data_IF_942734547529
#
_entry.id   IF_942734547529
#
_cell.length_a   1.000
_cell.length_b   1.000
_cell.length_c   1.000
_cell.angle_alpha   90.00
_cell.angle_beta   90.00
_cell.angle_gamma   90.00
#
_symmetry.space_group_name_H-M   'P 1'
#
loop_
_entity.id
_entity.type
_entity.pdbx_description
1 polymer ?
#
# COMPACT_ATOMS: atom_id res chain seq x y z
N UNK A 1 13.05 9.61 18.82
CA UNK A 1 14.30 8.90 19.08
C UNK A 1 13.71 7.68 18.19
N UNK A 2 14.20 7.80 17.14
CA UNK A 2 14.06 6.22 16.63
C UNK A 2 14.86 5.49 17.22
N UNK A 3 13.80 3.95 17.52
CA UNK A 3 13.88 3.23 18.09
C UNK A 3 14.75 2.15 16.81
N UNK A 4 16.19 2.32 17.12
CA UNK A 4 16.67 1.25 16.29
C UNK A 4 16.14 -0.13 16.82
N UNK A 5 16.19 -0.79 15.66
CA UNK A 5 16.12 -2.30 16.62
C UNK A 5 18.30 -3.27 15.84
N UNK A 6 18.09 -4.05 16.60
CA UNK A 6 19.32 -5.15 16.48
C UNK A 6 19.37 -6.29 15.55
N UNK A 7 19.98 -6.76 15.03
CA UNK A 7 20.76 -8.24 14.70
C UNK A 7 21.05 -8.50 14.75
N UNK A 8 20.95 -9.78 15.40
CA UNK A 8 22.48 -10.76 15.68
C UNK A 8 22.20 -12.53 14.95
N UNK A 9 23.33 -12.39 14.74
CA UNK A 9 23.74 -13.46 13.66
C UNK A 9 24.38 -14.54 14.07
N UNK A 10 24.09 -16.10 14.51
CA UNK A 10 24.62 -16.60 15.69
C UNK A 10 25.15 -17.99 14.00
N UNK A 11 26.00 -18.32 13.96
CA UNK A 11 26.39 -19.49 12.96
C UNK A 11 27.01 -21.01 13.86
N UNK A 12 26.80 -21.76 13.61
CA UNK A 12 27.38 -23.20 14.10
C UNK A 12 28.33 -23.63 13.35
N UNK A 13 29.91 -23.29 13.82
CA UNK A 13 30.76 -23.75 12.37
C UNK A 13 30.82 -25.24 12.01
N UNK A 14 30.61 -26.33 12.56
CA UNK A 14 30.50 -27.64 12.45
C UNK A 14 29.63 -28.34 11.33
N UNK A 15 27.96 -27.41 11.65
CA UNK A 15 27.21 -27.94 10.96
C UNK A 15 26.43 -26.80 9.60
N UNK A 16 26.68 -25.85 10.29
CA UNK A 16 26.36 -24.58 9.23
C UNK A 16 25.11 -23.96 9.42
N UNK A 17 24.22 -24.66 10.66
CA UNK A 17 22.74 -24.11 11.28
C UNK A 17 22.86 -22.42 11.39
N UNK A 18 22.30 -21.69 11.25
CA UNK A 18 22.12 -20.41 11.70
C UNK A 18 21.02 -20.36 12.08
N UNK A 19 21.07 -18.54 12.88
CA UNK A 19 19.69 -18.28 13.37
C UNK A 19 19.93 -16.88 13.62
N UNK A 20 19.18 -15.74 13.38
CA UNK A 20 18.74 -14.93 13.51
C UNK A 20 18.17 -14.28 14.31
N UNK A 21 18.39 -13.29 15.11
CA UNK A 21 16.98 -13.01 16.29
C UNK A 21 17.19 -11.43 16.18
N UNK A 22 16.56 -10.59 16.45
CA UNK A 22 16.04 -9.47 16.72
C UNK A 22 15.96 -8.84 18.29
N UNK A 23 16.89 -7.99 18.35
CA UNK A 23 16.79 -7.32 19.66
C UNK A 23 17.00 -8.72 21.38
N UNK A 24 17.66 -9.30 20.35
CA UNK A 24 17.90 -10.24 21.55
C UNK A 24 17.02 -11.47 22.32
N UNK A 25 15.77 -11.26 21.58
CA UNK A 25 14.43 -11.89 21.62
C UNK A 25 13.76 -12.82 21.07
N UNK A 26 13.46 -11.99 19.74
CA UNK A 26 12.59 -12.50 18.81
C UNK A 26 13.75 -13.12 17.74
N UNK A 27 13.35 -14.75 17.68
CA UNK A 27 13.54 -15.74 16.15
C UNK A 27 13.51 -15.18 15.02
N UNK A 28 13.75 -14.23 13.90
CA UNK A 28 13.03 -13.79 12.86
C UNK A 28 13.73 -15.01 11.35
N UNK A 29 14.84 -15.56 11.84
CA UNK A 29 14.99 -16.57 10.58
C UNK A 29 16.06 -17.37 10.83
N UNK A 30 15.97 -18.59 10.41
CA UNK A 30 17.03 -20.12 10.46
C UNK A 30 17.31 -20.73 9.39
N UNK A 31 18.33 -21.14 8.86
CA UNK A 31 18.58 -21.99 7.99
C UNK A 31 20.10 -22.89 8.38
N UNK A 32 20.63 -23.19 7.37
CA UNK A 32 21.74 -23.87 6.48
C UNK A 32 22.72 -23.17 6.17
N UNK A 33 23.89 -22.68 6.54
CA UNK A 33 24.56 -22.18 5.25
C UNK A 33 25.95 -23.42 5.25
N UNK A 34 26.47 -23.21 3.92
CA UNK A 34 27.38 -24.86 3.80
C UNK A 34 28.00 -24.12 2.41
N UNK A 35 29.43 -24.28 2.52
CA UNK A 35 30.39 -24.08 1.38
C UNK A 35 30.69 -25.50 0.45
N UNK A 36 29.55 -25.71 -0.83
CA UNK A 36 30.01 -26.29 -1.54
C UNK A 36 31.69 -26.69 -2.15
N UNK A 37 32.47 -27.80 -2.61
CA UNK A 37 33.48 -28.09 -3.12
C UNK A 37 33.11 -27.70 -4.56
N UNK A 38 32.22 -28.09 -4.89
CA UNK A 38 31.98 -27.33 -6.17
C UNK A 38 30.55 -26.82 -6.61
N UNK A 39 30.24 -25.46 -6.51
CA UNK A 39 29.16 -24.46 -6.47
C UNK A 39 28.54 -24.64 -7.79
N UNK A 40 28.84 -24.97 -8.66
CA UNK A 40 28.48 -25.06 -10.17
C UNK A 40 28.00 -26.46 -10.20
N UNK A 41 27.85 -27.85 -9.20
CA UNK A 41 26.88 -28.40 -9.44
C UNK A 41 25.73 -28.25 -8.78
N UNK A 42 25.68 -27.45 -7.97
CA UNK A 42 24.61 -27.25 -6.89
C UNK A 42 23.59 -26.12 -7.74
N UNK A 43 23.66 -25.45 -8.77
CA UNK A 43 22.74 -24.91 -9.46
C UNK A 43 22.08 -26.06 -10.22
N UNK A 44 20.85 -25.70 -10.56
CA UNK A 44 20.08 -26.67 -11.24
C UNK A 44 20.49 -26.64 -13.00
N UNK A 45 20.17 -27.65 -13.76
CA UNK A 45 20.62 -28.49 -15.09
C UNK A 45 19.76 -27.71 -15.96
N UNK A 46 18.35 -27.34 -15.69
CA UNK A 46 17.22 -27.26 -16.60
C UNK A 46 16.57 -25.74 -16.45
N UNK A 47 17.20 -24.84 -17.01
CA UNK A 47 16.67 -23.76 -17.04
C UNK A 47 16.27 -23.37 -18.57
N UNK A 48 14.90 -23.58 -18.54
CA UNK A 48 14.67 -23.53 -20.00
C UNK A 48 12.85 -22.79 -19.93
N UNK A 49 12.35 -21.59 -20.93
CA UNK A 49 11.01 -21.47 -20.76
C UNK A 49 10.78 -21.05 -21.99
N UNK A 50 9.13 -21.54 -21.99
CA UNK A 50 9.24 -21.30 -23.36
C UNK A 50 8.88 -20.38 -24.36
N UNK A 51 9.11 -20.11 -25.77
CA UNK A 51 8.65 -18.69 -26.49
C UNK A 51 7.69 -17.42 -25.82
N UNK A 52 8.03 -16.82 -26.06
CA UNK A 52 7.25 -15.04 -25.14
C UNK A 52 6.01 -15.24 -25.46
N UNK A 53 5.08 -14.78 -24.29
CA UNK A 53 3.85 -14.92 -24.60
C UNK A 53 3.23 -13.56 -24.89
N UNK A 54 3.81 -12.67 -23.63
CA UNK A 54 3.58 -11.47 -22.96
C UNK A 54 4.46 -10.56 -22.53
N UNK A 55 4.66 -9.59 -23.28
CA UNK A 55 5.91 -8.53 -21.92
C UNK A 55 4.82 -7.39 -21.52
N UNK A 56 5.73 -6.85 -20.37
CA UNK A 56 5.29 -5.96 -19.51
C UNK A 56 6.63 -5.05 -19.10
N UNK A 57 6.45 -3.84 -19.78
CA UNK A 57 7.17 -3.13 -18.99
C UNK A 57 7.57 -2.71 -17.09
N UNK A 58 8.88 -2.52 -17.09
CA UNK A 58 8.79 -2.03 -15.27
C UNK A 58 7.38 -1.09 -14.98
N UNK A 59 6.77 -0.63 -15.62
CA UNK A 59 5.59 0.29 -15.08
C UNK A 59 4.42 -0.51 -14.73
N UNK A 60 4.03 -1.31 -15.72
CA UNK A 60 2.88 -2.24 -15.87
C UNK A 60 3.08 -3.16 -14.27
N UNK A 61 4.65 -3.90 -14.25
CA UNK A 61 4.83 -4.91 -13.40
C UNK A 61 4.76 -4.25 -12.07
N UNK A 62 5.53 -2.99 -11.68
CA UNK A 62 5.15 -2.62 -10.52
C UNK A 62 3.91 -2.18 -10.13
N UNK A 63 2.98 -1.55 -11.11
CA UNK A 63 1.84 -0.94 -10.72
C UNK A 63 0.99 -2.54 -10.47
N UNK A 64 1.26 -3.74 -11.44
CA UNK A 64 0.16 -4.49 -10.44
C UNK A 64 0.90 -5.06 -9.45
N UNK A 65 2.00 -5.18 -8.94
CA UNK A 65 2.90 -5.57 -7.24
C UNK A 65 2.19 -4.40 -6.50
N UNK A 66 1.82 -3.26 -7.02
CA UNK A 66 1.19 -2.21 -6.12
C UNK A 66 -0.47 -2.44 -5.90
N UNK A 67 -1.21 -2.96 -6.83
CA UNK A 67 -2.48 -3.66 -6.67
C UNK A 67 -2.65 -4.72 -5.85
N UNK A 68 -1.43 -5.48 -5.44
CA UNK A 68 -1.62 -6.66 -4.75
C UNK A 68 -1.18 -6.45 -3.38
N UNK A 69 -0.32 -4.83 -3.24
CA UNK A 69 -0.20 -3.95 -1.53
C UNK A 69 1.21 -4.02 -1.76
N UNK A 70 2.03 -4.63 -2.71
CA UNK A 70 3.71 -3.95 -2.49
C UNK A 70 3.87 -2.76 -2.38
N UNK A 71 4.59 -1.98 -1.72
CA UNK A 71 5.10 -0.51 -1.83
C UNK A 71 6.55 -0.77 -2.21
N UNK A 72 7.05 -1.26 -3.16
CA UNK A 72 8.43 -1.21 -4.04
C UNK A 72 8.75 0.20 -4.23
N UNK A 73 9.89 0.50 -3.85
CA UNK A 73 10.31 2.33 -4.16
C UNK A 73 12.09 2.22 -4.35
N UNK A 74 12.39 3.34 -4.73
CA UNK A 74 13.84 3.32 -5.30
C UNK A 74 14.58 1.80 -5.54
N UNK A 75 15.90 1.31 -5.55
CA UNK A 75 16.60 0.83 -5.49
C UNK A 75 15.93 -1.18 -5.60
N UNK A 76 14.66 -1.02 -4.88
CA UNK A 76 13.92 -2.05 -4.78
C UNK A 76 12.79 -2.53 -5.96
N UNK A 77 13.27 -1.33 -6.94
CA UNK A 77 12.15 -1.06 -8.57
C UNK A 77 12.99 -1.85 -9.41
N UNK A 78 13.92 -3.38 -9.38
CA UNK A 78 15.24 -3.47 -9.94
C UNK A 78 14.23 -4.20 -11.35
N UNK A 79 13.19 -4.69 -11.15
CA UNK A 79 12.48 -5.43 -12.68
C UNK A 79 12.44 -4.26 -13.59
N UNK A 80 13.34 -4.34 -14.88
CA UNK A 80 13.37 -3.47 -16.27
C UNK A 80 12.02 -3.91 -17.20
N UNK A 81 11.64 -5.24 -17.62
CA UNK A 81 11.04 -5.71 -18.45
C UNK A 81 10.73 -7.08 -17.64
N UNK A 82 9.43 -7.82 -17.57
CA UNK A 82 9.44 -9.29 -17.44
C UNK A 82 8.44 -9.67 -18.73
N UNK A 83 8.43 -10.81 -18.85
CA UNK A 83 8.15 -11.41 -20.39
C UNK A 83 7.66 -12.95 -19.96
N UNK A 84 6.30 -12.87 -20.23
CA UNK A 84 5.47 -13.93 -19.43
C UNK A 84 5.36 -15.37 -20.27
N UNK A 85 5.66 -16.17 -20.09
CA UNK A 85 5.31 -17.52 -20.34
C UNK A 85 4.51 -18.66 -20.21
N UNK A 86 4.15 -20.17 -20.89
CA UNK A 86 3.21 -20.78 -20.22
C UNK A 86 3.76 -21.51 -18.91
N UNK A 87 5.37 -21.20 -18.83
CA UNK A 87 5.72 -22.44 -17.60
C UNK A 87 6.64 -21.59 -16.67
N UNK A 88 6.58 -19.99 -16.68
CA UNK A 88 7.31 -19.17 -15.93
C UNK A 88 7.39 -17.84 -16.78
N UNK A 89 8.76 -17.14 -16.59
CA UNK A 89 8.71 -15.70 -17.32
C UNK A 89 10.37 -15.97 -17.33
N UNK A 90 10.72 -14.68 -18.27
CA UNK A 90 11.88 -13.93 -18.31
C UNK A 90 11.67 -12.63 -17.85
N UNK A 91 13.23 -12.01 -17.20
CA UNK A 91 12.90 -11.01 -16.90
C UNK A 91 14.44 -10.15 -17.07
N UNK A 92 14.90 -8.90 -17.00
CA UNK A 92 15.65 -7.94 -17.27
C UNK A 92 15.92 -7.48 -15.74
N UNK A 93 16.52 -7.66 -15.30
CA UNK A 93 16.86 -7.35 -13.79
C UNK A 93 18.13 -6.68 -13.97
N UNK A 94 17.77 -4.99 -12.89
CA UNK A 94 19.03 -4.27 -12.84
C UNK A 94 19.85 -4.60 -12.06
N UNK A 95 21.55 -4.58 -12.28
CA UNK A 95 22.33 -4.69 -10.80
C UNK A 95 22.91 -3.51 -11.12
N UNK A 96 22.84 -2.83 -9.25
CA UNK A 96 23.11 -1.79 -8.88
C UNK A 96 24.01 -1.42 -7.63
N UNK A 97 25.06 -2.71 -7.91
CA UNK A 97 25.97 -3.35 -6.33
C UNK A 97 25.31 -3.27 -5.16
N UNK A 98 24.09 -4.04 -5.25
CA UNK A 98 23.21 -4.35 -4.07
C UNK A 98 22.82 -5.53 -4.07
N UNK A 99 23.40 -6.70 -3.85
CA UNK A 99 22.67 -8.35 -3.48
C UNK A 99 21.29 -7.82 -2.97
N UNK A 100 21.07 -7.15 -2.22
CA UNK A 100 19.61 -7.50 -1.42
C UNK A 100 18.78 -6.79 -2.21
N UNK A 101 19.05 -5.85 -2.70
CA UNK A 101 17.65 -5.24 -4.17
C UNK A 101 17.91 -6.14 -5.05
N UNK A 102 18.85 -6.95 -5.61
CA UNK A 102 18.80 -8.04 -6.32
C UNK A 102 17.97 -9.07 -6.68
N UNK A 103 18.69 -9.91 -5.06
CA UNK A 103 17.76 -10.80 -4.69
C UNK A 103 16.35 -10.66 -4.66
N UNK A 104 15.89 -9.64 -4.05
CA UNK A 104 14.59 -9.43 -3.65
C UNK A 104 14.01 -8.83 -5.04
N UNK A 105 14.50 -8.50 -6.40
CA UNK A 105 13.90 -8.80 -7.18
C UNK A 105 13.93 -10.11 -8.08
N UNK A 106 14.69 -10.91 -7.42
CA UNK A 106 14.04 -12.33 -8.23
C UNK A 106 13.15 -12.96 -7.45
N UNK A 107 12.93 -12.67 -6.30
CA UNK A 107 11.98 -12.82 -5.37
C UNK A 107 10.58 -11.95 -6.26
N UNK A 108 10.73 -10.76 -6.36
CA UNK A 108 9.35 -10.37 -6.76
C UNK A 108 8.67 -10.47 -8.19
N UNK A 109 10.03 -11.83 -8.99
CA UNK A 109 9.80 -12.07 -10.24
C UNK A 109 8.99 -13.38 -9.64
N UNK A 110 9.24 -14.12 -9.09
CA UNK A 110 8.21 -15.28 -8.46
C UNK A 110 6.85 -14.89 -7.71
N UNK A 111 6.54 -13.67 -7.05
CA UNK A 111 5.44 -13.32 -6.31
C UNK A 111 4.62 -12.62 -7.48
N UNK A 112 5.12 -11.86 -8.28
CA UNK A 112 4.45 -11.75 -9.60
C UNK A 112 3.80 -12.61 -10.26
N UNK A 113 4.58 -14.10 -11.06
CA UNK A 113 4.25 -14.75 -11.42
C UNK A 113 3.15 -15.60 -10.90
N UNK A 114 3.50 -16.10 -9.45
CA UNK A 114 2.92 -17.18 -8.95
C UNK A 114 1.90 -16.56 -7.79
N UNK A 115 1.60 -15.48 -7.67
CA UNK A 115 0.38 -14.79 -7.04
C UNK A 115 -0.66 -14.59 -8.10
N UNK A 116 -1.89 -15.30 -6.77
CA UNK A 116 -2.92 -16.04 -7.90
C UNK A 116 -3.94 -14.48 -7.84
N UNK A 117 -4.97 -14.15 -8.42
CA UNK A 117 -6.03 -13.41 -9.04
C UNK A 117 -6.91 -13.00 -8.24
N UNK A 118 -6.21 -13.07 -6.86
CA UNK A 118 -7.16 -12.58 -5.50
C UNK A 118 -6.53 -11.23 -4.77
N UNK A 119 -5.10 -10.72 -5.41
CA UNK A 119 -4.72 -9.20 -5.47
C UNK A 119 -4.31 -9.42 -3.70
N UNK A 120 -4.38 -10.75 -3.37
CA UNK A 120 -3.80 -10.69 -1.72
C UNK A 120 -2.13 -10.54 -2.07
N UNK A 121 -2.02 -9.39 -0.98
CA UNK A 121 -0.15 -9.57 -0.68
C UNK A 121 0.23 -10.60 -0.27
N UNK A 122 1.31 -11.66 -0.56
CA UNK A 122 1.88 -12.86 -0.43
C UNK A 122 3.50 -12.43 0.11
N UNK A 123 4.05 -12.84 1.44
CA UNK A 123 5.29 -13.01 1.66
C UNK A 123 6.11 -14.33 1.45
N UNK A 124 7.58 -14.27 1.23
CA UNK A 124 8.03 -15.06 1.60
C UNK A 124 8.07 -15.92 3.03
N UNK A 125 7.95 -17.18 3.27
CA UNK A 125 7.97 -18.03 4.29
C UNK A 125 9.24 -19.25 4.29
N UNK A 126 9.88 -19.33 3.52
CA UNK A 126 10.59 -20.29 3.36
C UNK A 126 11.27 -20.51 1.83
N UNK A 127 12.48 -20.57 2.01
CA UNK A 127 14.04 -20.72 1.01
C UNK A 127 14.18 -22.57 0.70
N UNK A 128 14.14 -23.24 0.26
CA UNK A 128 14.31 -24.87 0.17
C UNK A 128 15.79 -24.53 -0.27
N UNK A 129 16.72 -23.92 -1.01
CA UNK A 129 17.86 -23.54 -1.18
C UNK A 129 18.06 -22.33 -2.25
N UNK A 130 19.13 -21.12 -1.59
CA UNK A 130 19.64 -20.65 -2.48
C UNK A 130 21.16 -20.76 -2.97
N UNK A 131 21.72 -20.40 -3.89
CA UNK A 131 22.82 -21.05 -4.43
C UNK A 131 23.81 -19.19 -4.97
N UNK A 132 24.26 -19.16 -4.29
CA UNK A 132 25.01 -17.49 -4.65
C UNK A 132 26.41 -17.54 -5.32
N UNK A 133 26.63 -17.65 -5.87
CA UNK A 133 27.86 -17.82 -6.93
C UNK A 133 28.38 -16.09 -7.24
N UNK A 134 29.16 -15.62 -6.55
CA UNK A 134 29.50 -14.27 -7.02
C UNK A 134 30.80 -14.27 -8.04
N UNK A 135 31.45 -14.75 -8.15
CA UNK A 135 32.31 -15.16 -9.83
C UNK A 135 31.53 -15.28 -10.89
N UNK A 136 30.44 -15.89 -10.73
CA UNK A 136 29.51 -16.23 -12.27
C UNK A 136 28.47 -14.92 -12.51
N UNK A 137 28.49 -13.93 -10.92
CA UNK A 137 27.74 -12.87 -11.25
C UNK A 137 28.94 -11.72 -12.31
N UNK A 138 28.79 -11.92 -13.15
CA UNK A 138 29.44 -11.07 -13.93
C UNK A 138 28.88 -9.80 -14.32
N UNK A 139 28.95 -8.60 -14.30
CA UNK A 139 28.53 -6.76 -14.23
C UNK A 139 28.53 -6.69 -15.39
N UNK A 140 26.97 -7.00 -16.35
CA UNK A 140 26.51 -6.12 -16.89
C UNK A 140 25.21 -5.55 -16.18
N UNK A 141 25.02 -4.04 -16.30
CA UNK A 141 24.14 -3.39 -15.40
C UNK A 141 22.83 -3.98 -15.45
N UNK A 142 22.07 -4.46 -16.50
CA UNK A 142 21.23 -5.35 -16.37
C UNK A 142 21.35 -7.20 -17.12
N UNK A 143 20.31 -7.71 -15.92
CA UNK A 143 20.50 -9.13 -16.05
C UNK A 143 19.61 -9.85 -16.53
N UNK A 144 19.71 -11.34 -17.02
CA UNK A 144 18.72 -11.55 -17.20
C UNK A 144 18.33 -12.62 -16.13
N UNK A 145 17.03 -12.76 -15.58
CA UNK A 145 16.27 -13.19 -15.10
C UNK A 145 15.55 -14.43 -15.56
N UNK A 146 15.56 -15.96 -15.30
CA UNK A 146 14.32 -16.93 -15.97
C UNK A 146 14.23 -17.72 -14.77
N UNK A 147 12.14 -17.26 -14.55
CA UNK A 147 11.89 -18.24 -13.54
C UNK A 147 11.32 -19.56 -14.29
N UNK A 148 11.26 -20.71 -14.23
CA UNK A 148 10.25 -21.87 -14.01
C UNK A 148 9.62 -22.08 -13.24
N UNK A 149 7.95 -22.20 -12.94
CA UNK A 149 7.64 -22.64 -12.14
C UNK A 149 7.11 -24.03 -11.98
N UNK A 150 7.50 -24.90 -13.09
CA UNK A 150 7.18 -26.10 -13.04
C UNK A 150 8.32 -26.72 -11.65
N UNK A 151 9.56 -25.94 -11.60
CA UNK A 151 10.62 -26.51 -11.15
C UNK A 151 10.84 -25.61 -9.82
N UNK A 152 10.07 -24.15 -9.75
CA UNK A 152 10.03 -23.91 -8.66
C UNK A 152 11.29 -22.63 -8.65
N UNK A 153 12.09 -22.53 -9.68
CA UNK A 153 13.53 -22.30 -9.51
C UNK A 153 13.98 -21.25 -10.31
N UNK A 154 13.87 -19.74 -9.50
CA UNK A 154 14.24 -18.84 -10.31
C UNK A 154 15.90 -18.46 -10.45
N UNK A 155 16.55 -17.97 -11.51
CA UNK A 155 18.08 -17.75 -11.47
C UNK A 155 18.09 -16.83 -12.41
N UNK A 156 19.13 -15.83 -12.08
CA UNK A 156 20.41 -14.66 -12.49
C UNK A 156 21.21 -14.41 -12.17
N UNK A 157 22.05 -13.93 -12.88
CA UNK A 157 23.44 -13.66 -12.74
C UNK A 157 24.16 -14.98 -12.02
N UNK A 158 25.08 -14.98 -11.17
CA UNK A 158 25.15 -15.93 -10.39
C UNK A 158 24.33 -16.33 -8.89
N UNK A 159 22.87 -15.83 -9.26
CA UNK A 159 22.10 -16.42 -7.92
C UNK A 159 20.91 -17.52 -8.50
N UNK A 160 20.74 -18.50 -7.80
CA UNK A 160 19.54 -19.00 -7.80
C UNK A 160 18.89 -19.43 -6.98
N UNK A 161 17.59 -19.13 -6.99
CA UNK A 161 16.62 -19.34 -5.68
C UNK A 161 15.82 -20.86 -6.26
N UNK A 162 15.62 -21.69 -5.02
CA UNK A 162 14.86 -23.20 -5.49
C UNK A 162 13.92 -22.94 -4.66
N UNK A 163 12.57 -23.52 -4.95
CA UNK A 163 11.54 -23.89 -4.02
C UNK A 163 11.37 -22.53 -2.71
N UNK A 164 10.94 -21.93 -3.08
CA UNK A 164 10.26 -20.80 -2.61
C UNK A 164 9.22 -20.29 -2.28
N UNK A 165 8.38 -20.85 -1.18
CA UNK A 165 7.37 -21.09 -0.89
C UNK A 165 7.10 -19.22 -0.05
N UNK A 166 5.63 -19.32 -0.32
CA UNK A 166 5.08 -17.89 -0.35
C UNK A 166 3.70 -18.07 0.45
N UNK A 167 3.58 -16.91 1.40
CA UNK A 167 1.87 -16.99 2.35
C UNK A 167 1.08 -15.97 2.13
N UNK A 168 -0.24 -16.21 1.93
CA UNK A 168 -0.91 -15.05 1.83
C UNK A 168 -1.35 -14.22 3.44
N UNK A 169 -0.80 -13.23 3.01
CA UNK A 169 -1.10 -12.31 4.52
C UNK A 169 -2.73 -11.38 4.26
N UNK A 170 -3.62 -10.92 5.25
CA UNK A 170 -4.57 -9.95 5.06
C UNK A 170 -3.57 -8.72 5.93
N UNK A 171 -4.00 -8.11 4.47
CA UNK A 171 -3.19 -6.53 5.14
C UNK A 171 -4.64 -5.78 5.55
N UNK A 172 -4.08 -5.26 6.93
CA UNK A 172 -5.30 -4.77 7.78
C UNK A 172 -5.96 -3.33 7.11
N UNK A 173 -6.69 -3.53 5.99
CA UNK A 173 -7.45 -2.33 5.63
C UNK A 173 -7.97 -1.33 6.41
N UNK A 174 -6.85 -0.05 6.71
CA UNK A 174 -7.05 1.03 7.60
C UNK A 174 -8.39 1.83 6.94
N UNK A 175 -8.92 1.40 8.04
CA UNK A 175 -10.66 2.31 7.90
C UNK A 175 -10.88 3.07 6.70
N UNK A 176 -10.99 2.05 5.50
CA UNK A 176 -11.72 2.46 4.30
C UNK A 176 -12.71 3.67 4.55
N UNK A 177 -12.36 4.98 4.56
CA UNK A 177 -13.74 5.94 4.79
C UNK A 177 -14.47 5.69 3.45
N UNK A 178 -15.74 5.10 4.08
CA UNK A 178 -16.38 4.70 3.31
C UNK A 178 -17.12 5.36 1.98
N UNK A 179 -17.00 5.20 0.81
CA UNK A 179 -17.23 5.36 0.10
C UNK A 179 -18.99 5.84 -0.02
N UNK A 180 -19.15 7.47 -0.02
CA UNK A 180 -20.43 7.98 0.56
C UNK A 180 -21.15 7.87 -1.36
N UNK A 181 -21.69 7.63 -1.41
CA UNK A 181 -22.49 7.45 -2.73
C UNK A 181 -23.35 9.05 -1.86
N UNK A 182 -23.52 10.32 -2.65
CA UNK A 182 -24.73 11.13 -2.40
C UNK A 182 -25.72 11.40 -3.82
N UNK A 183 -26.94 11.26 -3.85
CA UNK A 183 -28.28 12.05 -4.58
C UNK A 183 -28.58 13.15 -4.75
N UNK A 184 -28.07 13.64 -6.01
CA UNK A 184 -28.26 15.26 -6.16
C UNK A 184 -30.13 15.26 -6.15
N UNK A 185 -30.98 15.92 -5.64
CA UNK A 185 -32.26 15.56 -5.88
C UNK A 185 -33.12 17.21 -5.91
N UNK A 186 -34.05 17.33 -6.74
CA UNK A 186 -34.45 19.18 -6.76
C UNK A 186 -35.52 19.04 -6.14
N UNK A 187 -34.68 20.36 -5.10
CA UNK A 187 -35.64 20.37 -3.71
C UNK A 187 -36.55 22.14 -4.34
N UNK A 188 -37.87 21.92 -4.48
CA UNK A 188 -38.45 23.61 -4.65
C UNK A 188 -38.41 24.15 -3.07
N UNK A 189 -38.23 25.50 -3.91
CA UNK A 189 -37.94 26.54 -2.67
C UNK A 189 -39.31 27.45 -1.88
N UNK A 190 -40.79 27.12 -2.93
CA UNK A 190 -41.56 27.42 -2.63
C UNK A 190 -42.37 26.27 -1.67
N UNK A 191 -41.95 24.95 -1.85
CA UNK A 191 -42.92 24.07 -0.87
C UNK A 191 -41.51 22.65 -0.94
N UNK A 192 -40.61 22.18 0.01
CA UNK A 192 -39.33 22.27 -0.08
C UNK A 192 -39.62 20.80 0.22
N UNK A 193 -41.17 20.49 0.64
CA UNK A 193 -41.69 19.08 1.39
C UNK A 193 -40.90 17.95 2.37
N UNK A 194 -39.55 18.99 3.09
CA UNK A 194 -38.85 18.21 4.46
C UNK A 194 -39.60 17.77 4.98
N UNK A 195 -39.73 16.73 5.13
CA UNK A 195 -40.70 15.76 6.49
C UNK A 195 -39.43 15.68 7.93
N UNK A 196 -38.03 15.76 7.20
CA UNK A 196 -37.38 15.52 8.85
C UNK A 196 -36.46 16.74 8.88
N UNK A 197 -36.56 17.06 10.60
CA UNK A 197 -35.49 18.43 10.47
C UNK A 197 -33.57 18.17 10.17
N UNK A 198 -33.48 16.79 10.20
CA UNK A 198 -32.25 17.01 9.51
C UNK A 198 -32.04 16.85 7.90
N UNK A 199 -33.05 16.69 7.61
CA UNK A 199 -33.20 17.10 5.73
C UNK A 199 -33.04 18.90 5.61
N UNK A 200 -34.26 19.80 6.78
CA UNK A 200 -34.05 20.66 6.51
C UNK A 200 -33.05 21.60 7.17
N UNK A 201 -32.57 20.77 7.86
CA UNK A 201 -31.42 21.69 8.70
C UNK A 201 -30.05 21.42 7.09
N UNK A 202 -29.89 20.44 6.97
CA UNK A 202 -28.74 20.19 5.57
C UNK A 202 -28.86 20.61 4.66
N UNK A 203 -30.59 20.62 3.98
CA UNK A 203 -30.40 21.89 2.63
C UNK A 203 -30.07 22.87 3.27
N UNK A 204 -30.77 24.18 4.00
CA UNK A 204 -30.64 25.40 4.66
C UNK A 204 -29.16 25.68 4.91
N UNK A 205 -28.08 24.46 5.32
CA UNK A 205 -26.37 24.40 5.26
C UNK A 205 -25.98 24.44 4.17
N UNK A 206 -26.64 23.92 2.79
CA UNK A 206 -25.66 23.56 1.46
C UNK A 206 -26.23 24.89 0.76
N UNK A 207 -27.72 25.46 1.06
CA UNK A 207 -27.66 27.07 0.11
C UNK A 207 -27.14 27.97 1.11
N UNK A 208 -26.77 28.10 2.56
CA UNK A 208 -26.09 28.97 2.94
C UNK A 208 -24.53 28.76 2.67
N UNK A 209 -23.87 27.60 1.93
CA UNK A 209 -22.16 27.47 1.95
C UNK A 209 -22.63 27.44 0.68
N UNK A 210 -23.47 27.36 -0.90
CA UNK A 210 -23.52 27.52 -1.85
C UNK A 210 -23.25 29.64 -2.31
N UNK A 211 -23.91 30.16 -1.24
CA UNK A 211 -23.94 31.48 -1.60
C UNK A 211 -22.84 32.20 -0.57
N UNK A 212 -22.38 31.38 -0.14
CA UNK A 212 -20.82 32.56 0.55
C UNK A 212 -20.22 32.57 -0.28
N UNK A 213 -19.51 34.00 -0.58
CA UNK A 213 -18.71 34.24 -1.70
C UNK A 213 -17.39 34.13 -1.39
N UNK A 214 -16.73 33.92 -0.31
CA UNK A 214 -15.36 34.08 -0.03
C UNK A 214 -14.64 32.82 -0.16
N UNK A 215 -13.54 33.27 -0.91
CA UNK A 215 -12.28 32.14 -1.22
C UNK A 215 -11.66 31.20 -0.63
N UNK A 216 -11.55 32.03 0.58
CA UNK A 216 -10.34 31.35 1.54
C UNK A 216 -10.43 31.32 2.59
N UNK A 217 -10.69 29.71 3.65
CA UNK A 217 -11.09 29.22 4.77
C UNK A 217 -12.78 29.45 4.92
N UNK A 218 -13.21 28.44 4.90
CA UNK A 218 -13.94 27.73 5.55
C UNK A 218 -14.17 27.10 6.78
N UNK A 219 -14.04 28.17 7.56
CA UNK A 219 -14.24 28.43 9.31
C UNK A 219 -15.63 28.63 9.55
N UNK A 220 -16.04 27.44 10.39
CA UNK A 220 -17.64 28.00 10.79
C UNK A 220 -17.47 26.84 12.19
N UNK A 221 -18.17 28.19 13.28
CA UNK A 221 -17.90 28.04 14.70
C UNK A 221 -18.84 27.68 15.28
N UNK A 222 -19.80 26.79 15.94
CA UNK A 222 -21.12 26.75 16.36
C UNK A 222 -21.07 27.41 17.65
N UNK A 223 -22.33 27.75 17.43
CA UNK A 223 -22.48 28.34 18.83
C UNK A 223 -24.05 28.10 19.94
N UNK A 224 -23.60 27.79 20.90
CA UNK A 224 -24.96 27.48 21.49
C UNK A 224 -25.49 28.31 22.47
N UNK A 225 -26.67 29.29 22.18
CA UNK A 225 -27.42 29.91 23.28
C UNK A 225 -28.00 29.12 24.04
N UNK A 226 -27.39 29.20 25.43
CA UNK A 226 -27.85 28.63 26.46
C UNK A 226 -28.98 29.26 27.26
N UNK A 227 -29.68 29.37 26.99
CA UNK A 227 -31.02 30.24 27.44
C UNK A 227 -32.45 29.54 26.67
N UNK A 228 -32.54 28.81 25.70
CA UNK A 228 -33.55 28.06 25.10
C UNK A 228 -33.55 26.73 25.60
N UNK A 229 -34.41 25.82 26.05
CA UNK A 229 -34.17 24.19 26.35
C UNK A 229 -34.60 23.63 25.09
N UNK A 230 -35.45 24.65 24.29
CA UNK A 230 -36.14 24.44 23.07
C UNK A 230 -34.74 23.89 21.81
N UNK A 231 -33.61 24.80 21.96
CA UNK A 231 -32.91 25.03 20.70
C UNK A 231 -31.23 24.25 21.09
N UNK A 232 -31.62 23.11 22.13
CA UNK A 232 -30.32 22.33 22.35
C UNK A 232 -30.39 20.91 21.30
N UNK A 233 -31.63 20.56 20.98
CA UNK A 233 -31.86 19.99 19.95
C UNK A 233 -31.42 20.06 18.93
N UNK A 234 -31.58 21.16 18.59
CA UNK A 234 -31.20 21.71 16.73
C UNK A 234 -29.67 21.93 16.81
N UNK A 235 -28.75 22.37 18.01
CA UNK A 235 -27.38 22.60 17.85
C UNK A 235 -26.83 21.05 17.82
N UNK A 236 -27.38 19.56 18.32
CA UNK A 236 -26.76 18.28 18.12
C UNK A 236 -27.56 17.93 17.11
N UNK A 237 -28.19 18.15 16.25
CA UNK A 237 -28.25 17.79 14.85
C UNK A 237 -27.32 18.73 13.33
N UNK A 238 -27.42 20.35 13.92
CA UNK A 238 -26.42 20.85 13.07
C UNK A 238 -25.28 20.73 13.29
N UNK A 239 -24.58 19.87 14.71
CA UNK A 239 -23.22 19.69 15.03
C UNK A 239 -22.75 18.19 14.32
N UNK A 240 -23.96 17.22 14.03
CA UNK A 240 -24.09 16.30 13.55
C UNK A 240 -23.99 16.47 11.49
N UNK A 241 -24.46 17.41 11.20
CA UNK A 241 -24.98 17.46 9.88
C UNK A 241 -23.23 17.93 9.44
N UNK A 242 -22.78 19.13 9.92
CA UNK A 242 -21.29 19.42 10.24
C UNK A 242 -19.84 18.90 9.97
N UNK A 243 -20.42 17.96 10.85
CA UNK A 243 -19.25 16.38 10.60
C UNK A 243 -18.76 15.74 9.69
N UNK A 244 -20.38 16.04 8.51
CA UNK A 244 -20.44 14.96 7.33
C UNK A 244 -19.77 15.98 6.50
N UNK A 245 -19.59 17.90 6.95
CA UNK A 245 -19.46 18.27 5.62
C UNK A 245 -17.95 18.14 6.38
N UNK A 246 -16.92 17.44 5.78
CA UNK A 246 -15.32 17.65 5.98
C UNK A 246 -14.70 18.77 5.81
N UNK A 247 -15.21 19.66 6.05
CA UNK A 247 -14.46 21.33 6.11
C UNK A 247 -14.02 21.95 6.92
N UNK A 248 -14.74 21.51 8.58
CA UNK A 248 -14.42 22.22 9.70
C UNK A 248 -13.64 22.08 10.57
N UNK A 249 -12.80 22.70 11.11
CA UNK A 249 -12.37 22.38 12.37
C UNK A 249 -12.54 23.33 13.31
N UNK A 250 -13.01 22.20 14.47
CA UNK A 250 -13.90 22.75 15.59
C UNK A 250 -12.39 23.53 16.33
N UNK A 251 -12.80 24.64 16.97
CA UNK A 251 -11.97 25.17 18.49
C UNK A 251 -13.86 25.73 19.13
N UNK A 252 -13.62 25.41 20.25
CA UNK A 252 -13.92 25.89 21.63
C UNK A 252 -13.44 27.29 21.87
N UNK A 253 -14.43 28.06 21.95
CA UNK A 253 -14.58 29.47 22.61
C UNK A 253 -15.18 30.04 21.30
N UNK A 254 -16.22 30.94 21.46
CA UNK A 254 -16.79 31.81 20.64
C UNK A 254 -17.17 32.32 20.27
N UNK A 255 -18.50 32.66 19.57
CA UNK A 255 -19.72 33.60 18.20
C UNK A 255 -19.30 32.90 17.00
N UNK A 256 -20.60 32.59 16.67
CA UNK A 256 -21.20 33.12 15.34
C UNK A 256 -22.07 33.70 15.27
N UNK A 257 -20.99 35.33 14.30
CA UNK A 257 -21.82 36.53 13.48
C UNK A 257 -22.20 35.91 12.21
N UNK A 258 -23.00 35.83 11.52
CA UNK A 258 -23.15 36.08 10.41
C UNK A 258 -24.22 37.26 10.02
N UNK A 259 -23.40 38.41 9.97
CA UNK A 259 -23.73 39.70 10.10
C UNK A 259 -23.18 40.10 8.78
N UNK A 260 -24.11 40.60 7.55
CA UNK A 260 -23.76 41.26 6.56
C UNK A 260 -23.02 42.84 7.19
N UNK A 261 -21.94 43.05 7.46
CA UNK A 261 -21.58 44.32 7.31
C UNK A 261 -22.41 45.35 6.16
N UNK A 262 -23.30 45.76 6.15
CA UNK A 262 -24.10 46.82 5.62
C UNK A 262 -25.94 46.34 6.39
N UNK A 263 -26.11 47.06 6.87
CA UNK A 263 -27.52 47.62 7.93
C UNK A 263 -28.48 48.05 6.87
N UNK A 264 -29.09 46.34 6.57
CA UNK A 264 -30.46 46.69 6.16
C UNK A 264 -31.40 46.02 6.81
N UNK A 265 -32.38 46.97 7.64
CA UNK A 265 -33.36 46.87 8.39
C UNK A 265 -34.45 45.78 7.54
N UNK A 266 -35.19 44.12 8.20
CA UNK A 266 -36.06 43.86 7.62
C UNK A 266 -36.65 43.43 9.60
N UNK A 267 -37.96 44.16 9.59
CA UNK A 267 -38.68 43.66 10.60
C UNK A 267 -39.72 42.47 10.10
N UNK A 268 -40.19 42.04 10.71
CA UNK A 268 -41.38 40.73 9.97
C UNK A 268 -42.32 41.26 8.62
#
# INVERSE_FOLDING_TARGET
MESGFTLSVFIQRGSGFFEIEMDGVTLILSGQIVQPQNLKQEFDKYMTVSPDVFSLTAQEVYSELKNRGYQYTDQFRGILDLTTTQKGCVATVNWADNWCCFIDSLIQIVLFTDGDNSHDIYLPLEIRKAVIDPSQHKEPRDIKAVYNNISGVVRGGGVEIQGLKVSATKILKNNEASLKLESMTFISHTNPRLKLTEQFVEVSMQIAFENISIPTTRKATIVDFEEESSLGRFTSVVKHILKKFHILKFHEYGALVLAPKHVGRIAF
#
